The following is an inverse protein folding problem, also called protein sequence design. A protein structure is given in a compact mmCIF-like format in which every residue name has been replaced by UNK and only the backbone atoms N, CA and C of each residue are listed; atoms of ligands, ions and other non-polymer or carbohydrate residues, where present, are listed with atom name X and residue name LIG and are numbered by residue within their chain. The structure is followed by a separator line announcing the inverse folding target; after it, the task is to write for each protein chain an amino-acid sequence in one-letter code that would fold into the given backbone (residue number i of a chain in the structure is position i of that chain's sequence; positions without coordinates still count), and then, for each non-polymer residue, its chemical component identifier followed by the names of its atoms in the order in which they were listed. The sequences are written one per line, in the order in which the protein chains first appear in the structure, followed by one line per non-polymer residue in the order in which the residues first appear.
data_IF_306058458791
#
_entry.id   IF_306058458791
#
_cell.length_a   1.000
_cell.length_b   1.000
_cell.length_c   1.000
_cell.angle_alpha   90.00
_cell.angle_beta   90.00
_cell.angle_gamma   90.00
#
_symmetry.space_group_name_H-M   'P 1'
#
loop_
_entity.id
_entity.type
_entity.pdbx_description
1 polymer ?
#
# COMPACT_ATOMS: atom_id res chain seq x y z
N UNK A 1 5.95 -37.22 -38.07
CA UNK A 1 5.68 -37.09 -36.84
C UNK A 1 4.60 -37.42 -36.41
N UNK A 2 4.93 -38.33 -34.90
CA UNK A 2 3.31 -39.56 -35.08
C UNK A 2 2.16 -38.84 -34.48
N UNK A 3 1.20 -39.19 -34.87
CA UNK A 3 -0.09 -38.64 -34.20
C UNK A 3 -0.08 -38.39 -32.30
N UNK A 4 0.65 -39.28 -31.86
CA UNK A 4 0.63 -39.46 -30.49
C UNK A 4 1.12 -37.94 -29.73
N UNK A 5 2.34 -37.84 -30.74
CA UNK A 5 3.53 -36.62 -30.18
C UNK A 5 3.03 -35.42 -30.75
N UNK A 6 2.22 -35.34 -31.47
CA UNK A 6 1.15 -34.30 -31.52
C UNK A 6 -0.07 -34.00 -30.81
N UNK A 7 -0.75 -34.76 -29.64
CA UNK A 7 -1.64 -34.63 -29.08
C UNK A 7 -1.07 -34.08 -27.60
N UNK A 8 0.00 -34.85 -27.58
CA UNK A 8 1.24 -34.03 -25.81
C UNK A 8 1.55 -33.20 -26.45
N UNK A 9 2.01 -32.36 -27.46
CA UNK A 9 2.35 -31.07 -27.60
C UNK A 9 1.05 -30.10 -27.45
N UNK A 10 0.20 -30.43 -28.05
CA UNK A 10 -1.20 -29.50 -27.93
C UNK A 10 -1.48 -29.87 -26.43
N UNK A 11 -1.66 -30.65 -25.68
CA UNK A 11 -1.91 -30.77 -24.71
C UNK A 11 -1.01 -29.82 -23.50
N UNK A 12 0.33 -29.62 -23.74
CA UNK A 12 1.40 -28.96 -23.21
C UNK A 12 1.46 -27.60 -23.41
N UNK A 13 1.18 -27.00 -24.58
CA UNK A 13 0.75 -25.56 -25.21
C UNK A 13 -0.55 -25.35 -24.51
N UNK A 14 -1.83 -25.99 -24.56
CA UNK A 14 -2.71 -25.62 -23.60
C UNK A 14 -2.54 -25.24 -21.90
N UNK A 15 -1.71 -26.41 -21.29
CA UNK A 15 -1.82 -26.21 -19.88
C UNK A 15 -0.76 -25.04 -19.82
N UNK A 16 0.35 -24.40 -20.48
CA UNK A 16 1.38 -23.42 -20.34
C UNK A 16 0.04 -22.20 -20.74
N UNK A 17 -0.64 -22.15 -21.61
CA UNK A 17 -1.92 -20.96 -22.02
C UNK A 17 -2.41 -20.50 -20.87
N UNK A 18 -2.83 -21.44 -19.91
CA UNK A 18 -3.76 -21.84 -19.10
C UNK A 18 -3.04 -20.71 -17.70
N UNK A 19 -1.98 -21.60 -17.42
CA UNK A 19 -0.63 -20.93 -16.51
C UNK A 19 -0.58 -19.33 -16.81
N UNK A 20 -0.39 -19.16 -18.21
CA UNK A 20 -0.13 -17.64 -18.24
C UNK A 20 -1.40 -16.57 -18.07
N UNK A 21 -2.44 -17.46 -18.02
CA UNK A 21 -3.94 -16.90 -18.03
C UNK A 21 -4.20 -16.38 -16.01
N UNK A 22 -3.76 -17.51 -15.79
CA UNK A 22 -4.02 -17.63 -13.98
C UNK A 22 -2.67 -16.95 -13.49
N UNK A 23 -1.77 -16.38 -14.13
CA UNK A 23 -0.84 -15.82 -13.53
C UNK A 23 -1.05 -13.98 -13.68
N UNK A 24 -1.38 -13.57 -15.20
CA UNK A 24 -2.97 -12.74 -15.43
C UNK A 24 -3.67 -12.08 -14.51
N UNK A 25 -4.30 -13.14 -14.05
CA UNK A 25 -5.70 -12.81 -13.49
C UNK A 25 -5.19 -12.44 -11.69
N UNK A 26 -3.88 -13.37 -11.36
CA UNK A 26 -3.27 -13.12 -9.96
C UNK A 26 -3.45 -11.27 -9.56
N UNK A 27 -2.45 -10.66 -10.73
CA UNK A 27 -2.43 -9.04 -11.07
C UNK A 27 -3.55 -8.13 -11.02
N UNK A 28 -5.10 -8.87 -11.44
CA UNK A 28 -6.17 -7.97 -10.82
C UNK A 28 -6.41 -8.46 -9.70
N UNK A 29 -6.07 -8.93 -8.80
CA UNK A 29 -6.65 -9.06 -7.40
C UNK A 29 -5.94 -9.07 -6.19
N UNK A 30 -4.51 -8.31 -6.70
CA UNK A 30 -3.62 -8.42 -6.00
C UNK A 30 -3.79 -7.04 -5.42
N UNK A 31 -4.15 -6.42 -3.95
CA UNK A 31 -4.16 -5.08 -3.43
C UNK A 31 -2.35 -4.67 -3.03
N UNK A 32 -1.91 -4.46 -3.89
CA UNK A 32 -0.64 -4.82 -4.02
C UNK A 32 0.08 -2.76 -3.08
N UNK A 33 -0.68 -2.11 -3.15
CA UNK A 33 -0.63 -1.16 -2.10
C UNK A 33 -0.77 -1.32 -0.50
N UNK A 34 0.51 -1.77 0.01
CA UNK A 34 0.80 -1.16 1.34
C UNK A 34 -0.16 0.30 2.04
N UNK A 35 -1.06 -0.05 2.82
CA UNK A 35 -1.66 0.95 3.63
C UNK A 35 -0.18 1.77 3.93
N UNK A 36 -0.17 2.82 4.19
CA UNK A 36 1.27 3.94 4.25
C UNK A 36 1.39 3.02 5.91
N UNK A 37 2.61 2.67 6.03
CA UNK A 37 2.55 1.80 7.18
C UNK A 37 2.74 2.94 8.86
N UNK A 38 2.39 2.35 9.57
CA UNK A 38 2.19 2.43 11.00
C UNK A 38 3.66 2.89 11.90
N UNK A 39 4.72 2.96 11.24
CA UNK A 39 6.07 3.71 11.85
C UNK A 39 6.18 4.99 12.39
N UNK A 40 5.63 6.04 11.48
CA UNK A 40 5.65 7.27 11.56
C UNK A 40 4.46 8.23 12.42
N UNK A 41 3.44 6.71 12.79
CA UNK A 41 2.49 7.43 13.59
C UNK A 41 2.68 8.02 15.06
N UNK A 42 4.29 7.65 15.36
CA UNK A 42 4.71 8.37 16.63
C UNK A 42 4.87 9.67 15.97
N UNK A 43 4.80 10.52 15.43
CA UNK A 43 5.10 11.42 14.79
C UNK A 43 3.79 12.39 15.01
N UNK A 44 2.65 11.39 14.59
CA UNK A 44 1.08 12.23 14.52
C UNK A 44 0.09 10.89 14.78
N UNK A 45 -0.27 10.69 15.77
CA UNK A 45 -0.99 10.05 16.65
C UNK A 45 -2.51 9.53 16.10
N UNK A 46 -2.23 11.09 15.80
CA UNK A 46 -4.18 11.54 15.30
C UNK A 46 -4.21 10.83 13.97
N UNK A 47 -3.24 10.20 13.07
CA UNK A 47 -3.76 9.15 11.72
C UNK A 47 -4.58 8.20 12.09
N UNK A 48 -4.07 7.56 13.54
CA UNK A 48 -4.60 6.27 13.91
C UNK A 48 -5.79 6.15 14.71
N UNK A 49 -5.62 7.54 15.63
CA UNK A 49 -7.11 8.03 16.22
C UNK A 49 -7.01 9.50 16.22
N UNK A 50 -8.00 9.56 15.37
CA UNK A 50 -8.68 11.11 15.58
C UNK A 50 -9.00 11.87 16.93
N UNK A 51 -9.59 11.12 18.28
CA UNK A 51 -9.23 11.65 19.53
C UNK A 51 -8.34 11.83 20.41
N UNK A 52 -7.05 11.61 19.14
CA UNK A 52 -5.83 12.09 19.97
C UNK A 52 -5.48 13.46 19.76
N UNK A 53 -6.61 13.89 18.77
CA UNK A 53 -5.93 15.60 17.97
C UNK A 53 -6.53 15.91 19.26
N UNK A 54 -5.94 17.08 19.90
CA UNK A 54 -6.10 17.76 21.19
C UNK A 54 -5.69 17.15 22.60
N UNK A 55 -5.55 16.58 22.73
CA UNK A 55 -5.14 15.08 23.80
C UNK A 55 -3.73 15.75 24.56
N UNK A 56 -2.97 16.64 23.86
CA UNK A 56 -1.95 17.40 24.20
C UNK A 56 -2.38 18.82 24.73
N UNK A 57 -1.87 19.02 25.56
CA UNK A 57 -1.81 20.30 26.31
C UNK A 57 -1.21 21.70 25.65
N UNK A 58 -0.51 21.02 24.53
CA UNK A 58 0.36 22.04 23.97
C UNK A 58 -0.42 22.06 21.85
N UNK A 59 -0.29 23.07 21.92
CA UNK A 59 -0.25 23.87 20.18
C UNK A 59 0.77 22.76 19.43
N UNK A 60 -0.05 21.59 18.41
CA UNK A 60 1.02 20.88 18.13
C UNK A 60 0.91 20.96 16.16
N UNK A 61 1.52 21.13 15.60
CA UNK A 61 2.01 21.25 14.13
C UNK A 61 2.94 20.17 13.58
N UNK A 62 2.50 20.09 12.38
CA UNK A 62 3.61 18.94 11.71
C UNK A 62 3.42 18.48 10.13
N UNK A 63 4.27 18.67 9.76
CA UNK A 63 4.37 17.82 8.01
C UNK A 63 5.10 16.20 8.05
N UNK A 64 4.71 15.50 7.18
CA UNK A 64 5.74 13.96 7.13
C UNK A 64 5.30 14.20 5.91
N UNK A 65 6.64 13.89 5.39
CA UNK A 65 6.58 13.23 3.44
C UNK A 65 7.78 11.79 3.75
N UNK A 66 6.87 10.96 3.10
CA UNK A 66 7.58 9.65 2.51
C UNK A 66 7.19 9.35 1.48
N UNK A 67 8.88 8.54 1.02
CA UNK A 67 8.93 7.91 -0.66
C UNK A 67 9.35 6.70 -0.07
N UNK A 68 8.43 5.72 -0.42
CA UNK A 68 8.68 4.48 -0.41
C UNK A 68 9.71 3.77 -0.52
N UNK A 69 10.49 4.09 -1.63
CA UNK A 69 11.11 3.58 -2.37
C UNK A 69 11.76 4.88 -2.90
N UNK A 70 13.67 4.90 -2.53
CA UNK A 70 14.31 5.92 -2.54
C UNK A 70 14.74 6.30 -3.94
N UNK A 71 15.40 4.85 -4.61
CA UNK A 71 15.68 4.77 -5.54
C UNK A 71 15.00 4.42 -7.32
N UNK A 72 13.94 4.20 -6.85
CA UNK A 72 12.74 4.07 -7.95
C UNK A 72 12.35 5.69 -7.88
N UNK A 73 12.01 5.63 -9.51
CA UNK A 73 11.46 6.78 -10.22
C UNK A 73 9.97 6.65 -10.12
N UNK A 74 9.54 7.79 -9.65
CA UNK A 74 7.70 8.06 -9.59
C UNK A 74 7.44 6.98 -8.51
N UNK A 75 8.54 6.18 -7.85
CA UNK A 75 8.16 5.94 -6.22
C UNK A 75 6.82 5.79 -6.10
N UNK A 76 5.62 6.03 -5.04
CA UNK A 76 4.22 5.74 -4.26
C UNK A 76 5.38 7.22 -2.68
N UNK A 77 4.94 8.14 -2.90
CA UNK A 77 5.10 8.88 -2.13
C UNK A 77 3.76 9.86 -1.18
N UNK A 78 4.11 9.90 -0.62
CA UNK A 78 2.79 10.26 1.07
C UNK A 78 3.53 11.30 1.39
N UNK A 79 2.45 12.70 1.29
CA UNK A 79 2.50 13.88 2.49
C UNK A 79 1.60 13.95 3.49
N UNK A 80 1.71 14.21 4.81
CA UNK A 80 0.98 14.16 5.56
C UNK A 80 0.56 15.92 6.57
N UNK A 81 -0.08 16.94 6.27
CA UNK A 81 0.21 18.04 7.18
C UNK A 81 -0.58 17.73 8.17
N UNK A 82 -0.84 18.05 9.41
CA UNK A 82 -1.64 18.28 10.93
C UNK A 82 -1.44 19.43 11.60
N UNK A 83 -2.58 19.73 12.06
CA UNK A 83 -2.17 21.23 13.25
C UNK A 83 -3.59 20.58 14.25
N UNK A 84 -3.15 20.52 15.84
CA UNK A 84 -4.10 19.96 16.73
C UNK A 84 -3.79 20.75 18.10
N UNK A 85 -4.82 21.28 18.50
CA UNK A 85 -4.87 22.49 19.75
C UNK A 85 -5.77 21.54 20.57
N UNK A 86 -5.31 21.63 21.92
CA UNK A 86 -6.35 21.31 22.85
C UNK A 86 -7.31 22.25 23.07
N UNK A 87 -8.51 21.51 23.57
CA UNK A 87 -9.79 22.34 24.00
C UNK A 87 -10.38 22.39 25.40
N UNK A 88 -9.39 21.27 26.02
CA UNK A 88 -9.54 21.00 27.64
C UNK A 88 -8.90 22.61 28.46
N UNK A 89 -8.47 23.31 27.87
CA UNK A 89 -7.85 24.16 28.31
C UNK A 89 -8.76 25.78 28.67
N UNK A 90 -9.67 25.24 27.35
CA UNK A 90 -10.85 26.67 27.58
C UNK A 90 -12.08 26.06 28.32
N UNK A 91 -12.20 24.96 29.36
CA UNK A 91 -12.88 24.24 30.25
C UNK A 91 -12.98 24.52 31.68
#
# INVERSE_FOLDING_TARGET
MGLFKQIKLKASKMKDRIIQVVILFIGVVAFAQQDPHYTQYMYNMSVMNPAYAGSKDNLSMGLLYRKQWVEIEDAPTTGTLFWSRSSWQEM
#
